data_IF_625133785142
#
_entry.id   IF_625133785142
#
_cell.length_a   1.000
_cell.length_b   1.000
_cell.length_c   1.000
_cell.angle_alpha   90.00
_cell.angle_beta   90.00
_cell.angle_gamma   90.00
#
_symmetry.space_group_name_H-M   'P 1'
#
loop_
_entity.id
_entity.type
_entity.pdbx_description
1 polymer ?
#
# COMPACT_ATOMS: atom_id res chain seq x y z
N UNK A 1 -5.22 -19.99 -2.28
CA UNK A 1 -4.96 -20.50 -1.12
C UNK A 1 -5.40 -19.17 -0.07
N UNK A 2 -5.35 -17.89 -0.32
CA UNK A 2 -5.59 -16.92 0.42
C UNK A 2 -6.24 -16.00 -0.37
N UNK A 3 -7.02 -15.02 0.34
CA UNK A 3 -7.45 -13.70 -0.19
C UNK A 3 -6.47 -12.83 -0.43
N UNK A 4 -6.76 -11.54 -0.65
CA UNK A 4 -6.12 -10.02 -0.34
C UNK A 4 -6.47 -9.56 1.41
N UNK A 5 -6.61 -10.28 2.18
CA UNK A 5 -7.16 -10.14 3.65
C UNK A 5 -5.86 -10.83 4.26
N UNK A 6 -5.37 -9.53 4.86
CA UNK A 6 -4.32 -9.98 5.98
C UNK A 6 -4.84 -10.72 7.25
N UNK A 7 -6.01 -10.83 7.62
CA UNK A 7 -7.01 -11.28 8.16
C UNK A 7 -6.66 -13.33 8.05
N UNK A 8 -6.47 -13.41 6.47
CA UNK A 8 -6.52 -14.70 5.84
C UNK A 8 -5.08 -15.80 6.20
N UNK A 9 -3.97 -14.10 6.23
CA UNK A 9 -2.91 -15.18 6.76
C UNK A 9 -2.43 -15.26 8.33
N UNK A 10 -3.89 -14.66 8.88
CA UNK A 10 -3.42 -14.86 10.15
C UNK A 10 -3.29 -16.12 10.83
N UNK A 11 -1.68 -16.44 11.90
CA UNK A 11 -1.60 -17.78 12.22
C UNK A 11 -0.99 -18.77 11.00
N UNK A 12 -1.34 -18.49 9.83
CA UNK A 12 -0.86 -19.42 8.65
C UNK A 12 0.88 -19.13 8.59
N UNK A 13 1.73 -20.37 8.79
CA UNK A 13 3.45 -20.41 8.28
C UNK A 13 3.65 -20.57 7.15
N UNK A 14 3.73 -19.34 6.66
CA UNK A 14 4.25 -18.70 5.15
C UNK A 14 5.88 -18.35 5.08
N UNK A 15 6.54 -18.46 6.18
CA UNK A 15 7.65 -18.67 6.20
C UNK A 15 8.49 -19.91 5.40
N UNK A 16 9.50 -18.80 4.75
CA UNK A 16 10.43 -19.24 3.54
C UNK A 16 9.25 -19.93 2.51
N UNK A 17 8.17 -19.52 2.01
CA UNK A 17 7.42 -19.84 1.10
C UNK A 17 7.61 -18.99 -0.11
N UNK A 18 7.14 -19.03 -0.94
CA UNK A 18 6.80 -18.08 -1.97
C UNK A 18 5.73 -17.54 -2.57
N UNK A 19 5.02 -16.79 -1.99
CA UNK A 19 3.79 -16.21 -2.27
C UNK A 19 3.35 -15.71 -3.68
N UNK A 20 2.69 -16.20 -4.51
CA UNK A 20 1.93 -15.44 -5.67
C UNK A 20 0.94 -14.92 -5.61
N UNK A 21 1.06 -13.92 -5.72
CA UNK A 21 -0.11 -12.83 -5.02
C UNK A 21 -0.75 -11.78 -6.16
N UNK A 22 -1.68 -12.21 -6.67
CA UNK A 22 -2.83 -11.45 -7.82
C UNK A 22 -4.00 -10.68 -7.30
N UNK A 23 -3.56 -9.41 -7.97
CA UNK A 23 -4.39 -8.45 -7.42
C UNK A 23 -5.26 -7.81 -8.85
N UNK A 24 -6.29 -7.37 -8.52
CA UNK A 24 -6.93 -6.32 -9.73
C UNK A 24 -6.27 -5.29 -10.12
N UNK A 25 -5.75 -4.50 -9.40
CA UNK A 25 -4.69 -3.28 -9.75
C UNK A 25 -3.06 -3.92 -9.74
N UNK A 26 -2.71 -4.78 -9.87
CA UNK A 26 -1.57 -5.35 -9.94
C UNK A 26 -0.91 -5.51 -11.34
N UNK A 27 -1.75 -4.92 -12.61
CA UNK A 27 -1.49 -5.15 -14.08
C UNK A 27 -1.13 -3.49 -13.92
N UNK A 28 -2.14 -2.47 -13.42
CA UNK A 28 -2.13 -1.47 -13.96
C UNK A 28 -0.46 -0.84 -12.54
N UNK A 29 -0.39 -1.50 -11.54
CA UNK A 29 1.23 -0.99 -10.94
C UNK A 29 2.75 -1.58 -11.48
N UNK A 30 2.21 -2.39 -12.62
CA UNK A 30 3.07 -2.91 -13.16
C UNK A 30 3.41 -2.48 -14.89
N UNK A 31 2.27 -2.03 -15.28
CA UNK A 31 2.08 -1.16 -16.57
C UNK A 31 2.53 0.10 -16.27
N UNK A 32 2.17 0.90 -14.72
CA UNK A 32 2.84 2.15 -14.60
C UNK A 32 3.71 2.62 -14.59
N UNK A 33 4.63 1.32 -13.92
CA UNK A 33 5.78 1.41 -13.84
C UNK A 33 6.96 1.44 -15.11
N UNK A 34 6.07 1.56 -16.15
CA UNK A 34 7.23 0.85 -17.24
C UNK A 34 8.49 1.99 -17.63
N UNK A 35 8.02 3.11 -17.78
CA UNK A 35 9.55 4.11 -17.47
C UNK A 35 9.93 4.41 -16.01
N UNK A 36 9.70 3.55 -15.07
CA UNK A 36 10.39 4.16 -13.87
C UNK A 36 11.81 3.16 -13.50
N UNK A 37 12.40 4.00 -13.30
CA UNK A 37 13.86 3.43 -12.95
C UNK A 37 13.88 2.56 -11.55
N UNK A 38 12.92 2.90 -10.51
CA UNK A 38 13.11 1.98 -9.21
C UNK A 38 11.28 2.10 -9.21
N UNK A 39 10.98 0.98 -8.85
CA UNK A 39 9.28 0.88 -8.11
C UNK A 39 9.30 0.12 -6.51
N UNK A 40 8.69 1.12 -5.89
CA UNK A 40 8.32 0.98 -4.43
C UNK A 40 6.99 0.34 -3.95
N UNK A 41 6.77 -0.71 -3.38
CA UNK A 41 5.52 -0.55 -2.48
C UNK A 41 5.60 0.18 -1.43
N UNK A 42 4.66 1.35 -1.80
CA UNK A 42 4.58 1.97 -0.33
C UNK A 42 3.08 2.04 0.58
N UNK A 43 3.08 1.63 1.36
CA UNK A 43 1.67 2.00 2.50
C UNK A 43 1.72 2.49 3.71
N UNK A 44 0.98 2.33 4.81
CA UNK A 44 1.01 3.43 5.87
C UNK A 44 2.01 2.88 6.74
N UNK A 45 2.10 1.28 6.72
CA UNK A 45 2.70 0.59 7.78
C UNK A 45 4.69 0.77 7.30
N UNK A 46 4.68 0.97 6.39
CA UNK A 46 6.41 1.25 5.80
C UNK A 46 6.43 2.78 4.99
N UNK A 47 5.90 3.63 5.64
CA UNK A 47 5.77 4.70 4.57
C UNK A 47 7.34 5.78 4.74
N UNK A 48 7.65 5.57 6.29
CA UNK A 48 9.03 6.62 6.45
C UNK A 48 9.90 5.33 5.92
N UNK A 49 10.35 4.36 5.89
CA UNK A 49 11.12 3.98 5.56
C UNK A 49 11.26 3.44 4.06
N UNK A 50 10.13 3.91 3.49
CA UNK A 50 10.41 3.78 1.85
C UNK A 50 10.59 5.19 1.45
N UNK A 51 10.35 6.20 2.36
CA UNK A 51 10.62 7.47 1.80
C UNK A 51 11.94 7.90 2.01
N UNK A 52 12.60 7.27 3.97
CA UNK A 52 14.11 7.88 4.01
C UNK A 52 14.78 6.45 2.37
N UNK A 53 14.63 5.26 2.07
CA UNK A 53 15.16 4.47 0.97
C UNK A 53 15.09 5.71 -0.58
N UNK A 54 13.88 6.10 -0.90
CA UNK A 54 13.92 7.53 -1.61
C UNK A 54 14.56 7.98 -1.68
N UNK A 55 14.96 8.92 -0.58
CA UNK A 55 15.92 9.65 -0.30
C UNK A 55 17.46 9.70 -0.69
N UNK A 56 17.99 8.32 -0.01
CA UNK A 56 19.00 7.89 -0.03
C UNK A 56 19.41 7.51 -1.79
N UNK A 57 18.34 7.22 -2.85
CA UNK A 57 18.43 7.10 -4.04
C UNK A 57 18.93 8.61 -4.64
N UNK A 58 18.40 9.62 -4.29
CA UNK A 58 18.45 10.85 -4.29
C UNK A 58 17.94 11.08 -6.51
N UNK A 59 16.44 10.51 -6.57
CA UNK A 59 16.16 10.86 -7.61
C UNK A 59 15.88 12.17 -7.85
N UNK A 60 15.78 12.19 -9.75
CA UNK A 60 15.27 13.58 -9.73
C UNK A 60 13.83 13.83 -9.93
N UNK A 61 12.89 12.47 -10.13
CA UNK A 61 11.61 12.85 -10.36
C UNK A 61 11.16 11.94 -8.80
N UNK A 62 10.02 11.89 -8.38
CA UNK A 62 9.25 10.81 -7.32
C UNK A 62 7.93 11.10 -8.39
N UNK A 63 7.08 10.23 -8.16
CA UNK A 63 5.76 9.55 -8.64
C UNK A 63 5.41 9.08 -7.64
N UNK A 64 4.23 9.98 -6.81
CA UNK A 64 3.29 9.07 -5.66
C UNK A 64 2.30 8.47 -6.23
N UNK A 65 1.98 7.83 -6.72
CA UNK A 65 1.00 6.87 -7.71
C UNK A 65 -0.18 6.01 -6.54
N UNK A 66 -1.47 6.82 -6.05
CA UNK A 66 -2.22 6.33 -5.33
C UNK A 66 -3.17 5.34 -6.04
N UNK A 67 -3.26 3.92 -6.52
CA UNK A 67 -3.77 3.22 -6.95
C UNK A 67 -5.02 3.11 -7.18
N UNK A 68 -5.86 3.52 -6.13
CA UNK A 68 -7.53 3.18 -6.15
C UNK A 68 -7.87 2.24 -6.23
N UNK A 69 -9.37 1.88 -6.40
CA UNK A 69 -10.00 0.58 -6.64
C UNK A 69 -10.41 0.57 -8.08
N UNK A 70 -10.69 -0.58 -8.72
CA UNK A 70 -11.25 -0.74 -9.89
C UNK A 70 -12.71 -0.86 -9.51
N UNK A 71 -13.27 -0.44 -10.24
CA UNK A 71 -15.29 -0.57 -10.45
C UNK A 71 -15.80 -1.08 -11.79
N UNK A 72 -16.74 -1.49 -11.69
CA UNK A 72 -17.58 -1.78 -12.96
C UNK A 72 -17.86 -0.53 -14.17
N UNK A 73 -17.31 0.65 -13.22
CA UNK A 73 -17.39 2.26 -14.13
C UNK A 73 -15.99 2.46 -14.34
N UNK A 74 -14.92 1.59 -14.56
CA UNK A 74 -13.73 1.97 -14.45
C UNK A 74 -12.88 2.16 -12.70
N UNK A 75 -11.79 2.78 -13.07
CA UNK A 75 -10.60 3.11 -12.13
C UNK A 75 -11.40 4.52 -11.43
N UNK A 76 -11.06 3.60 -9.98
CA UNK A 76 -12.40 4.78 -9.06
C UNK A 76 -10.67 5.54 -7.83
N UNK A 77 -10.54 6.34 -7.84
CA UNK A 77 -9.64 7.36 -6.39
C UNK A 77 -10.15 6.67 -5.55
N UNK A 78 -9.71 6.46 -4.79
CA UNK A 78 -9.85 5.95 -3.01
C UNK A 78 -9.03 6.72 -1.81
N UNK A 79 -9.76 7.25 -1.08
CA UNK A 79 -9.46 8.00 -0.03
C UNK A 79 -8.14 7.80 0.80
N UNK A 80 -8.23 6.49 1.24
CA UNK A 80 -7.06 5.86 1.83
C UNK A 80 -5.47 6.06 0.94
N UNK A 81 -5.82 5.95 0.05
CA UNK A 81 -4.47 5.64 -1.37
C UNK A 81 -4.27 7.19 -1.20
N UNK A 82 -5.06 8.00 -1.75
CA UNK A 82 -4.66 9.94 -1.39
C UNK A 82 -4.43 10.42 -0.41
N UNK A 83 -4.65 9.85 0.99
CA UNK A 83 -3.94 10.08 2.14
C UNK A 83 -2.86 9.84 2.17
N UNK A 84 -2.52 8.34 2.15
CA UNK A 84 -1.36 7.67 2.18
C UNK A 84 0.13 8.02 0.92
N UNK A 85 -0.30 8.76 0.55
CA UNK A 85 0.31 9.31 -0.99
C UNK A 85 0.59 10.79 -0.22
N UNK A 86 -0.39 11.59 0.80
CA UNK A 86 -0.20 13.04 1.21
C UNK A 86 0.68 12.73 2.47
N UNK A 87 0.22 11.28 2.93
CA UNK A 87 1.36 11.38 3.98
C UNK A 87 2.91 11.31 3.78
N UNK A 88 2.87 10.30 2.54
CA UNK A 88 4.53 10.31 2.37
C UNK A 88 4.90 11.49 1.52
N UNK A 89 4.22 12.26 0.82
CA UNK A 89 4.49 13.69 0.26
C UNK A 89 4.99 14.87 1.40
N UNK A 90 4.19 14.23 2.78
CA UNK A 90 4.87 15.37 3.44
C UNK A 90 6.34 14.78 4.06
N UNK A 91 6.26 13.60 4.34
CA UNK A 91 7.86 12.92 4.47
C UNK A 91 9.06 13.24 3.83
N UNK A 92 8.26 13.04 2.62
CA UNK A 92 9.27 13.80 1.30
C UNK A 92 9.67 15.94 1.62
N UNK A 93 8.52 16.09 1.95
CA UNK A 93 9.03 17.66 1.65
C UNK A 93 9.34 17.60 3.39
N UNK A 94 10.01 16.76 4.16
CA UNK A 94 10.10 17.21 5.70
C UNK A 94 9.04 18.44 6.32
N UNK A 95 7.77 18.04 6.35
CA UNK A 95 6.76 18.96 6.60
C UNK A 95 5.70 17.98 7.04
N UNK A 96 6.52 17.03 8.27
CA UNK A 96 5.45 15.72 8.41
C UNK A 96 4.11 16.04 8.66
N UNK A 97 2.78 14.92 8.68
CA UNK A 97 1.69 15.13 9.08
C UNK A 97 1.81 14.46 10.20
N UNK A 98 1.21 14.39 11.57
CA UNK A 98 1.27 13.52 12.43
C UNK A 98 0.43 12.49 12.12
N UNK A 99 0.95 11.55 12.46
CA UNK A 99 0.33 10.00 12.14
C UNK A 99 -1.46 9.41 12.83
N UNK A 100 -1.52 9.96 13.73
CA UNK A 100 -2.64 10.41 14.12
C UNK A 100 -3.68 10.85 13.54
N UNK A 101 -3.41 12.21 12.69
CA UNK A 101 -4.50 12.98 12.07
C UNK A 101 -4.47 12.10 10.88
N UNK A 102 -3.48 11.61 10.08
CA UNK A 102 -3.86 10.49 8.69
C UNK A 102 -4.86 9.69 9.06
N UNK A 103 -4.84 8.80 10.24
CA UNK A 103 -5.54 7.93 11.07
C UNK A 103 -7.00 7.91 11.13
N UNK A 104 -6.93 9.05 11.80
CA UNK A 104 -8.75 9.80 12.22
C UNK A 104 -8.76 9.95 10.72
N UNK A 105 -8.23 10.73 9.73
CA UNK A 105 -8.74 11.10 8.31
C UNK A 105 -9.52 9.61 7.49
N UNK A 106 -8.65 9.46 7.79
CA UNK A 106 -8.52 7.61 6.94
C UNK A 106 -10.08 7.12 7.45
N UNK A 107 -10.21 6.93 9.24
CA UNK A 107 -11.25 6.41 9.48
C UNK A 107 -13.01 6.81 9.25
N UNK A 108 -12.57 7.97 9.17
CA UNK A 108 -13.99 8.91 8.52
C UNK A 108 -14.56 8.71 7.32
N UNK A 109 -13.03 7.84 6.26
CA UNK A 109 -13.50 8.21 5.04
C UNK A 109 -14.57 6.92 4.58
N UNK A 110 -15.54 6.87 3.67
CA UNK A 110 -16.98 5.89 3.14
C UNK A 110 -16.05 4.48 3.02
N UNK A 111 -15.41 4.14 2.33
CA UNK A 111 -14.84 3.55 2.19
C UNK A 111 -14.19 2.44 3.29
N UNK A 112 -13.57 3.59 4.91
CA UNK A 112 -13.30 2.60 5.80
C UNK A 112 -14.85 2.28 6.68
N UNK A 113 -15.86 2.69 6.51
CA UNK A 113 -16.98 2.15 7.01
C UNK A 113 -17.10 0.84 6.64
N UNK A 114 -16.83 -0.02 5.84
CA UNK A 114 -17.32 -1.50 5.20
C UNK A 114 -16.42 -2.28 5.88
N UNK A 115 -15.56 -2.19 6.77
CA UNK A 115 -15.06 -3.19 7.57
C UNK A 115 -15.45 -3.14 8.98
N UNK A 116 -15.49 -4.54 9.20
CA UNK A 116 -16.12 -4.62 10.42
C UNK A 116 -17.84 -5.03 10.25
N UNK A 117 -18.77 -4.08 9.17
CA UNK A 117 -20.05 -4.50 9.11
C UNK A 117 -20.25 -5.91 9.40
N UNK A 118 -21.02 -6.32 9.97
CA UNK A 118 -21.87 -7.69 10.04
C UNK A 118 -22.14 -8.46 8.54
N UNK A 119 -22.80 -7.26 7.80
CA UNK A 119 -23.34 -7.82 6.47
C UNK A 119 -22.48 -7.75 5.67
N UNK A 120 -21.42 -7.61 5.57
CA UNK A 120 -19.81 -7.32 4.80
C UNK A 120 -18.71 -8.34 5.24
N UNK A 121 -19.03 -9.89 5.44
CA UNK A 121 -18.35 -10.60 6.18
C UNK A 121 -16.82 -10.39 5.33
N UNK A 122 -16.82 -10.22 3.80
CA UNK A 122 -15.23 -9.95 2.84
C UNK A 122 -14.54 -8.81 3.68
N UNK A 123 -15.16 -7.83 4.78
CA UNK A 123 -13.95 -6.79 5.11
C UNK A 123 -13.51 -6.68 6.51
N UNK A 124 -13.28 -7.84 6.84
CA UNK A 124 -12.90 -8.35 8.36
C UNK A 124 -12.21 -6.51 9.01
N UNK A 125 -12.64 -6.13 10.31
CA UNK A 125 -12.34 -5.23 10.97
C UNK A 125 -10.68 -5.40 11.16
N UNK A 126 -10.07 -6.63 11.21
CA UNK A 126 -8.77 -6.62 11.58
C UNK A 126 -7.61 -6.04 10.40
N UNK A 127 -8.22 -6.25 9.22
CA UNK A 127 -7.67 -5.72 7.93
C UNK A 127 -7.33 -4.34 8.23
N UNK A 128 -8.63 -3.30 8.46
CA UNK A 128 -8.39 -1.96 9.07
C UNK A 128 -7.45 -1.74 9.83
N UNK A 129 -7.36 -2.00 10.77
CA UNK A 129 -6.67 -2.30 11.87
C UNK A 129 -5.36 -2.29 11.76
N UNK A 130 -5.01 -3.21 10.67
CA UNK A 130 -4.08 -3.83 10.08
C UNK A 130 -3.20 -2.50 9.16
N UNK A 131 -3.86 -2.00 8.26
CA UNK A 131 -4.03 -1.08 7.19
C UNK A 131 -3.72 0.40 7.88
N UNK A 132 -3.93 0.91 9.06
CA UNK A 132 -4.03 1.99 9.50
C UNK A 132 -2.68 1.73 11.08
N UNK A 133 -1.99 0.98 10.58
CA UNK A 133 -0.72 1.24 11.25
C UNK A 133 0.18 1.44 10.69
N UNK A 134 0.99 2.63 10.93
CA UNK A 134 1.60 3.75 10.48
C UNK A 134 3.51 3.14 11.07
N UNK A 135 3.77 2.98 9.99
CA UNK A 135 5.35 3.10 10.40
C UNK A 135 6.09 2.18 11.45
N UNK A 136 5.30 0.62 11.38
CA UNK A 136 5.16 -0.51 12.29
C UNK A 136 6.87 -1.18 11.49
N UNK A 137 6.67 -1.06 10.04
CA UNK A 137 8.10 -1.72 9.27
C UNK A 137 8.75 -0.76 8.93
N UNK A 138 10.22 -1.01 8.68
CA UNK A 138 11.03 -0.44 8.74
C UNK A 138 11.98 -0.02 8.00
N UNK A 139 11.70 -1.29 6.43
CA UNK A 139 12.62 -1.17 5.17
C UNK A 139 11.06 -1.12 4.51
N UNK A 140 11.90 -0.93 3.17
CA UNK A 140 11.11 -0.88 1.42
C UNK A 140 11.13 -2.08 1.02
N UNK A 141 9.76 -2.12 0.59
CA UNK A 141 9.37 -3.03 -0.72
C UNK A 141 9.95 -2.60 -1.92
N UNK A 142 11.19 -3.10 -2.67
CA UNK A 142 11.18 -3.20 -3.97
C UNK A 142 10.41 -3.77 -4.71
N UNK A 143 10.01 -3.11 -5.54
CA UNK A 143 9.26 -4.39 -6.95
C UNK A 143 10.22 -4.13 -8.15
N UNK A 144 10.71 -5.67 -8.73
CA UNK A 144 11.37 -5.77 -9.58
C UNK A 144 10.89 -6.40 -10.90
N UNK A 145 11.00 -6.50 -12.33
CA UNK A 145 10.19 -6.19 -12.92
C UNK A 145 10.60 -7.87 -13.74
N UNK A 146 9.46 -8.55 -13.58
CA UNK A 146 9.78 -9.45 -14.51
C UNK A 146 8.91 -9.74 -15.55
N UNK A 147 9.45 -10.91 -16.70
CA UNK A 147 8.34 -10.19 -17.84
C UNK A 147 7.28 -10.15 -17.97
N UNK A 148 6.38 -11.35 -17.01
CA UNK A 148 5.20 -11.02 -17.24
C UNK A 148 4.50 -10.39 -15.26
N UNK A 149 5.16 -10.64 -14.33
CA UNK A 149 4.85 -10.04 -13.25
C UNK A 149 6.01 -8.98 -12.43
N UNK A 150 5.84 -8.79 -11.38
CA UNK A 150 6.69 -7.87 -10.33
C UNK A 150 6.99 -8.94 -9.23
N UNK A 151 8.22 -8.92 -8.95
CA UNK A 151 8.82 -9.50 -7.84
C UNK A 151 9.17 -8.43 -6.49
N UNK A 152 8.74 -8.61 -5.33
CA UNK A 152 9.05 -8.41 -4.37
C UNK A 152 10.37 -8.44 -3.61
N UNK A 153 11.12 -7.59 -3.09
CA UNK A 153 11.81 -7.80 -2.07
C UNK A 153 12.21 -6.58 -1.38
N UNK A 154 12.69 -7.06 0.17
CA UNK A 154 12.95 -6.15 0.86
C UNK A 154 14.43 -5.88 1.18
N UNK A 155 13.86 -4.23 1.46
CA UNK A 155 15.57 -3.37 1.16
C UNK A 155 15.27 -2.75 2.76
#
# INVERSE_FOLDING_TARGET
DFGNSPYDLKGQNIKDKTIIHCTMNGTTGAKLASNADLILGGALINAKATVNFIKLQKPEIVSLVAMGARSTYGEKRTEEDELCAIYMKSLLEETPIQSQQIVKVIDSCKESKKFGDPLQLQYPIFDKIQALRINEFDHAILLERSEDYLVSKIK
#
